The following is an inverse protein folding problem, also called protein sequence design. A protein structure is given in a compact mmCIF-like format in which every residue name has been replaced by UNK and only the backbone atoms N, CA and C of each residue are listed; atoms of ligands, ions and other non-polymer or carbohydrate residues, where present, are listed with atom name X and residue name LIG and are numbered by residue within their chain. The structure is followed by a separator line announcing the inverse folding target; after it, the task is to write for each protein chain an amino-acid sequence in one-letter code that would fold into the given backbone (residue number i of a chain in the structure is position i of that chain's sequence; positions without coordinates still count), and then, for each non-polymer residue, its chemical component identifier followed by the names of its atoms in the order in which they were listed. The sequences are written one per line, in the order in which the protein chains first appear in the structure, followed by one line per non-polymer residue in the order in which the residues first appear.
data_IF_742189633400
#
_entry.id   IF_742189633400
#
_cell.length_a   1.000
_cell.length_b   1.000
_cell.length_c   1.000
_cell.angle_alpha   90.00
_cell.angle_beta   90.00
_cell.angle_gamma   90.00
#
_symmetry.space_group_name_H-M   'P 1'
#
loop_
_entity.id
_entity.type
_entity.pdbx_description
1 polymer ?
#
# COMPACT_ATOMS: atom_id res chain seq x y z
N UNK A 1 -9.61 -10.21 2.44
CA UNK A 1 -9.06 -9.40 2.08
C UNK A 1 -7.69 -10.08 1.05
N UNK A 2 -7.46 -11.31 1.11
CA UNK A 2 -6.23 -12.12 0.88
C UNK A 2 -6.40 -12.29 -0.89
N UNK A 3 -7.83 -12.79 -1.22
CA UNK A 3 -8.35 -12.67 -2.57
C UNK A 3 -7.81 -11.77 -3.80
N UNK A 4 -7.95 -10.57 -3.03
CA UNK A 4 -7.90 -9.23 -3.73
C UNK A 4 -6.34 -8.81 -4.05
N UNK A 5 -5.67 -9.03 -2.40
CA UNK A 5 -4.19 -8.34 -2.62
C UNK A 5 -3.49 -9.71 -3.68
N UNK A 6 -4.11 -10.19 -3.68
CA UNK A 6 -3.57 -11.57 -4.62
C UNK A 6 -4.15 -11.76 -5.73
N UNK A 7 -4.81 -11.01 -6.27
CA UNK A 7 -5.29 -10.88 -7.79
C UNK A 7 -4.31 -10.07 -8.49
N UNK A 8 -4.46 -10.40 -9.64
CA UNK A 8 -3.53 -10.62 -11.22
C UNK A 8 -3.17 -9.18 -10.95
N UNK A 9 -2.49 -8.56 -11.42
CA UNK A 9 -2.10 -7.40 -11.76
C UNK A 9 -2.22 -6.87 -13.44
N UNK A 10 -2.41 -5.76 -14.06
CA UNK A 10 -1.88 -5.36 -15.03
C UNK A 10 -0.40 -5.72 -15.49
N UNK A 11 0.04 -5.55 -16.27
CA UNK A 11 1.68 -5.97 -16.61
C UNK A 11 1.79 -4.28 -16.56
N UNK A 12 1.53 -3.34 -16.66
CA UNK A 12 1.82 -1.63 -17.17
C UNK A 12 0.97 -0.82 -16.58
N UNK A 13 1.21 -0.13 -15.84
CA UNK A 13 0.73 1.10 -15.33
C UNK A 13 1.43 2.43 -15.64
N UNK A 14 1.05 3.12 -16.34
CA UNK A 14 1.88 4.41 -16.90
C UNK A 14 1.98 5.50 -15.71
N UNK A 15 1.61 5.25 -14.31
CA UNK A 15 1.53 6.13 -13.56
C UNK A 15 0.66 5.64 -11.87
N UNK A 16 2.11 5.61 -11.03
CA UNK A 16 1.81 4.92 -9.62
C UNK A 16 2.12 6.06 -8.71
N UNK A 17 1.10 6.34 -7.57
CA UNK A 17 1.65 6.78 -6.57
C UNK A 17 1.46 6.27 -4.96
N UNK A 18 2.50 6.41 -4.33
CA UNK A 18 2.99 5.62 -3.25
C UNK A 18 2.46 7.07 -2.23
N UNK A 19 1.47 6.33 -1.07
CA UNK A 19 1.33 7.22 0.28
C UNK A 19 1.57 6.32 1.20
N UNK A 20 1.51 7.52 2.17
CA UNK A 20 1.44 7.13 4.07
C UNK A 20 0.61 7.74 4.46
N UNK A 21 -0.53 7.41 5.23
CA UNK A 21 -1.64 7.92 5.66
C UNK A 21 -1.41 7.38 7.31
N UNK A 22 -1.30 7.88 7.92
CA UNK A 22 -1.26 7.96 9.33
C UNK A 22 -2.14 7.28 10.51
N UNK A 23 -2.53 6.87 10.76
CA UNK A 23 -3.60 6.46 10.96
C UNK A 23 -3.62 5.93 12.70
N UNK A 24 -4.68 5.86 13.72
CA UNK A 24 -4.34 5.17 15.41
C UNK A 24 -4.80 4.19 14.70
N UNK A 25 -4.04 3.23 15.12
CA UNK A 25 -4.44 1.73 15.16
C UNK A 25 -4.45 0.78 16.62
N UNK A 26 -5.56 0.38 17.12
CA UNK A 26 -5.37 -0.82 18.29
C UNK A 26 -5.33 -1.92 17.78
N UNK A 27 -3.88 -2.72 18.46
CA UNK A 27 -3.07 -3.46 18.67
C UNK A 27 -2.49 -4.13 19.62
N UNK A 28 -3.52 -3.99 21.20
CA UNK A 28 -3.29 -4.14 22.31
C UNK A 28 -3.02 -2.86 22.71
N UNK A 29 -2.72 -1.75 22.66
CA UNK A 29 -2.09 -0.77 22.77
C UNK A 29 -2.64 0.28 21.53
N UNK A 30 -3.11 1.44 21.52
CA UNK A 30 -3.07 2.86 20.51
C UNK A 30 -2.08 3.23 20.30
N UNK A 31 -1.88 3.00 19.13
CA UNK A 31 -0.26 3.64 18.47
C UNK A 31 -0.97 4.51 17.23
N UNK A 32 -0.04 5.33 16.68
CA UNK A 32 -0.15 5.98 15.21
C UNK A 32 0.99 4.97 14.54
N UNK A 33 0.20 4.46 13.50
CA UNK A 33 0.89 3.43 12.26
C UNK A 33 0.87 4.26 11.27
N UNK A 34 1.76 4.11 10.28
CA UNK A 34 1.43 4.46 9.06
C UNK A 34 0.54 3.27 8.09
N UNK A 35 -0.23 3.50 7.25
CA UNK A 35 -0.74 2.96 6.02
C UNK A 35 -0.29 3.46 4.81
N UNK A 36 0.99 2.30 4.16
CA UNK A 36 0.85 2.41 3.02
C UNK A 36 -0.11 1.99 1.95
N UNK A 37 -0.13 2.80 0.69
CA UNK A 37 -1.35 2.77 -0.15
C UNK A 37 -0.22 2.46 -1.29
N UNK A 38 -0.78 2.08 -2.40
CA UNK A 38 -0.24 2.04 -3.93
C UNK A 38 -1.38 1.62 -4.50
N UNK A 39 -1.04 3.54 -5.39
CA UNK A 39 -2.51 3.43 -5.88
C UNK A 39 -1.93 3.74 -7.96
N UNK A 40 -2.48 3.48 -8.92
CA UNK A 40 -1.91 3.18 -9.95
C UNK A 40 -3.17 3.26 -11.08
N UNK A 41 -2.88 3.85 -12.42
CA UNK A 41 -3.65 4.37 -13.44
C UNK A 41 -3.45 3.33 -14.06
N UNK A 42 -4.39 2.56 -14.62
CA UNK A 42 -4.32 1.83 -15.58
C UNK A 42 -4.17 2.17 -17.56
N UNK A 43 -3.94 1.70 -18.28
CA UNK A 43 -3.57 2.23 -19.74
C UNK A 43 -4.70 2.93 -20.42
N UNK A 44 -6.12 2.08 -19.62
CA UNK A 44 -7.31 2.92 -20.22
C UNK A 44 -7.65 3.97 -18.89
N UNK A 45 -6.40 5.16 -18.24
CA UNK A 45 -6.83 5.74 -17.71
C UNK A 45 -7.38 5.51 -16.66
N UNK A 46 -7.92 4.48 -15.94
CA UNK A 46 -8.83 4.19 -14.91
C UNK A 46 -8.11 3.76 -13.34
N UNK A 47 -8.16 4.42 -12.49
CA UNK A 47 -7.43 4.62 -11.04
C UNK A 47 -7.70 2.91 -10.57
N UNK A 48 -6.84 2.48 -9.67
CA UNK A 48 -7.02 1.37 -8.77
C UNK A 48 -6.19 0.96 -7.91
N UNK A 49 -6.79 0.75 -6.33
CA UNK A 49 -5.68 0.40 -5.53
C UNK A 49 -4.59 -1.30 -5.84
N UNK A 50 -3.69 -0.80 -6.14
CA UNK A 50 -2.86 -1.95 -6.06
C UNK A 50 -2.41 -2.59 -4.47
N UNK A 51 -2.43 -2.15 -3.90
CA UNK A 51 -2.12 -3.40 -2.09
C UNK A 51 -2.68 -1.73 -0.78
N UNK A 52 -2.58 -2.44 -0.13
CA UNK A 52 -2.55 -1.73 0.89
C UNK A 52 -1.68 -2.40 2.66
N UNK A 53 -0.57 -1.62 3.20
CA UNK A 53 0.43 -2.09 4.14
C UNK A 53 0.43 -1.30 5.05
N UNK A 54 0.12 -2.06 6.76
CA UNK A 54 -0.05 -1.61 7.58
C UNK A 54 1.26 -1.42 7.96
N UNK A 55 2.48 -0.37 8.14
CA UNK A 55 3.51 -0.61 8.71
C UNK A 55 3.60 -0.21 10.21
N UNK A 56 4.92 -0.20 10.83
CA UNK A 56 5.47 -0.92 11.71
C UNK A 56 5.98 0.85 12.83
N UNK A 57 5.87 1.65 11.95
CA UNK A 57 5.93 3.40 12.03
C UNK A 57 7.35 2.92 12.16
N UNK A 58 8.50 2.35 11.55
CA UNK A 58 9.78 2.60 10.51
C UNK A 58 9.68 2.98 8.91
N UNK A 59 10.72 4.23 9.33
CA UNK A 59 10.30 4.95 7.61
C UNK A 59 11.78 4.22 7.05
N UNK A 60 11.99 3.04 6.75
CA UNK A 60 13.40 2.71 6.56
C UNK A 60 12.88 1.91 5.06
N UNK A 61 14.08 2.52 4.50
CA UNK A 61 13.89 1.66 3.05
C UNK A 61 13.90 -0.09 2.53
N UNK A 62 13.96 -0.56 3.73
CA UNK A 62 13.91 -2.25 4.49
C UNK A 62 12.28 -2.68 3.98
N UNK A 63 11.11 -1.54 3.94
CA UNK A 63 9.85 -1.85 3.98
C UNK A 63 9.69 -2.13 2.89
N UNK A 64 10.48 -1.19 1.57
CA UNK A 64 9.90 -1.40 -0.05
C UNK A 64 10.85 -2.31 -0.98
N UNK A 65 11.99 -3.09 -0.38
CA UNK A 65 12.57 -3.87 -0.18
C UNK A 65 12.42 -5.56 -0.41
N UNK A 66 11.95 -6.45 -1.75
CA UNK A 66 11.80 -7.43 -1.72
C UNK A 66 12.36 -8.23 -0.54
N UNK A 67 11.89 -9.66 -0.03
CA UNK A 67 13.09 -10.60 1.00
C UNK A 67 14.29 -10.69 0.12
#
# INVERSE_FOLDING_TARGET
MTAWQSRPLDAVHPVAFIDAIHVKIRDGAVANRPVYVALAVTTEGRREILGLWAGDGSEGAKHWLPP
#
